data_IF_954041705645
#
_entry.id   IF_954041705645
#
_cell.length_a   1.000
_cell.length_b   1.000
_cell.length_c   1.000
_cell.angle_alpha   90.00
_cell.angle_beta   90.00
_cell.angle_gamma   90.00
#
_symmetry.space_group_name_H-M   'P 1'
#
loop_
_entity.id
_entity.type
_entity.pdbx_description
1 polymer ?
#
# COMPACT_ATOMS: atom_id res chain seq x y z
N UNK A 1 -7.23 -10.51 13.41
CA UNK A 1 -7.27 -11.27 11.95
C UNK A 1 -7.25 -11.23 10.68
N UNK A 2 -6.99 -10.78 9.82
CA UNK A 2 -7.34 -10.08 8.28
C UNK A 2 -7.80 -11.66 7.79
N UNK A 3 -9.35 -11.23 7.17
CA UNK A 3 -10.12 -12.03 6.03
C UNK A 3 -9.48 -13.08 5.07
N UNK A 4 -9.00 -14.23 4.51
CA UNK A 4 -8.87 -14.70 3.75
C UNK A 4 -9.20 -13.88 2.96
N UNK A 5 -10.04 -13.54 2.16
CA UNK A 5 -10.43 -13.22 0.72
C UNK A 5 -10.07 -11.89 0.62
N UNK A 6 -9.64 -10.88 1.71
CA UNK A 6 -8.45 -9.92 1.54
C UNK A 6 -7.81 -10.71 1.35
N UNK A 7 -6.37 -11.15 1.89
CA UNK A 7 -5.27 -11.39 1.85
C UNK A 7 -5.02 -11.70 0.48
N UNK A 8 -6.26 -12.91 -0.24
CA UNK A 8 -6.26 -13.05 -1.68
C UNK A 8 -6.08 -12.56 -2.33
N UNK A 9 -7.46 -11.43 -2.27
CA UNK A 9 -7.07 -10.27 -3.20
C UNK A 9 -6.31 -9.22 -3.95
N UNK A 10 -5.17 -8.91 -2.44
CA UNK A 10 -3.55 -8.47 -2.11
C UNK A 10 -2.96 -9.21 -2.80
N UNK A 11 -2.88 -10.61 -2.71
CA UNK A 11 -1.71 -11.87 -3.07
C UNK A 11 -2.24 -11.83 -4.71
N UNK A 12 -3.32 -11.86 -5.38
CA UNK A 12 -3.53 -11.81 -6.56
C UNK A 12 -3.08 -10.67 -7.65
N UNK A 13 -2.64 -9.24 -6.85
CA UNK A 13 -2.70 -7.90 -7.77
C UNK A 13 -1.24 -7.59 -6.98
N UNK A 14 -0.69 -6.85 -8.09
CA UNK A 14 0.79 -6.26 -8.04
C UNK A 14 0.58 -4.73 -7.77
N UNK A 15 -0.06 -4.01 -8.03
CA UNK A 15 0.25 -2.94 -8.02
C UNK A 15 -0.75 -2.02 -7.00
N UNK A 16 -0.40 -0.99 -6.05
CA UNK A 16 -1.33 -0.39 -5.48
C UNK A 16 -1.25 1.28 -6.32
N UNK A 17 -2.28 1.70 -5.77
CA UNK A 17 -2.02 3.23 -5.21
C UNK A 17 -1.62 4.20 -4.44
N UNK A 18 -0.82 4.59 -3.94
CA UNK A 18 -0.80 5.42 -2.44
C UNK A 18 -0.94 6.89 -2.64
N UNK A 19 -1.53 7.60 -1.91
CA UNK A 19 -1.79 8.74 -1.20
C UNK A 19 -1.25 8.88 -0.29
N UNK A 20 -0.60 10.17 -0.68
CA UNK A 20 0.15 11.14 0.53
C UNK A 20 -0.51 12.45 0.67
N UNK A 21 0.22 13.47 1.42
CA UNK A 21 -0.19 14.55 1.92
C UNK A 21 1.38 15.58 2.72
N UNK A 22 1.64 16.83 2.28
CA UNK A 22 2.78 17.38 3.29
C UNK A 22 2.28 17.56 4.22
N UNK A 23 3.22 17.78 5.42
CA UNK A 23 2.31 18.44 6.72
C UNK A 23 1.48 20.02 6.47
N UNK A 24 0.81 20.63 7.65
CA UNK A 24 0.32 21.60 6.81
C UNK A 24 1.28 22.76 6.41
N UNK A 25 1.28 23.46 5.35
CA UNK A 25 1.83 24.11 4.68
C UNK A 25 1.49 25.61 5.62
N UNK A 26 2.41 26.65 4.93
CA UNK A 26 1.86 28.06 5.02
C UNK A 26 0.30 28.45 4.38
N UNK A 27 -0.23 29.29 5.09
CA UNK A 27 -2.16 29.07 5.47
C UNK A 27 -2.64 28.20 5.74
N UNK A 28 -2.24 27.09 5.63
CA UNK A 28 -2.94 25.75 6.04
C UNK A 28 -3.08 25.28 5.05
N UNK A 29 -2.38 25.52 3.69
CA UNK A 29 -2.71 24.11 2.41
C UNK A 29 -1.71 23.24 2.47
N UNK A 30 -2.39 21.91 2.62
CA UNK A 30 -1.40 21.10 2.40
C UNK A 30 -1.30 20.59 0.65
N UNK A 31 0.12 20.08 0.43
CA UNK A 31 -0.41 19.36 -0.96
C UNK A 31 -0.57 17.94 -0.81
N UNK A 32 -1.44 17.99 -2.00
CA UNK A 32 -1.75 16.52 -1.77
C UNK A 32 -0.81 15.65 -3.12
N UNK A 33 -0.41 14.35 -3.03
CA UNK A 33 0.05 13.71 -4.02
C UNK A 33 -0.74 12.25 -4.36
N UNK A 34 -0.12 11.49 -5.37
CA UNK A 34 -0.75 9.80 -5.30
C UNK A 34 0.65 9.27 -6.26
N UNK A 35 1.02 8.23 -5.83
CA UNK A 35 1.78 7.80 -6.94
C UNK A 35 1.59 5.84 -7.02
N UNK A 36 1.99 5.28 -8.17
CA UNK A 36 1.19 4.11 -7.97
C UNK A 36 2.86 3.52 -7.94
N UNK A 37 2.76 2.18 -6.75
CA UNK A 37 3.91 1.41 -6.85
C UNK A 37 3.79 -0.39 -6.93
N UNK A 38 4.23 -0.95 -7.09
CA UNK A 38 4.68 -2.71 -7.06
C UNK A 38 4.69 -2.91 -5.42
N UNK A 39 3.93 -3.81 -4.94
CA UNK A 39 4.02 -3.97 -3.49
C UNK A 39 4.18 -5.75 -3.40
N UNK A 40 4.63 -6.00 -2.26
CA UNK A 40 4.32 -7.57 -1.42
C UNK A 40 3.56 -7.51 -0.56
N UNK A 41 2.81 -7.88 0.20
CA UNK A 41 1.85 -8.28 1.54
C UNK A 41 3.10 -8.72 2.58
N UNK A 42 2.96 -8.78 3.63
CA UNK A 42 4.16 -9.50 4.76
C UNK A 42 2.93 -9.74 5.20
N UNK A 43 2.55 -10.79 5.26
CA UNK A 43 1.63 -10.88 7.30
C UNK A 43 1.89 -10.93 8.32
N UNK A 44 3.48 -10.81 7.90
CA UNK A 44 4.18 -11.39 9.87
C UNK A 44 3.90 -9.82 10.61
N UNK A 45 4.04 -8.67 9.50
CA UNK A 45 4.37 -7.05 9.52
C UNK A 45 2.31 -6.54 9.44
N UNK A 46 1.42 -7.34 9.08
CA UNK A 46 0.04 -6.96 8.70
C UNK A 46 0.62 -5.64 7.76
N UNK A 47 1.67 -5.47 6.48
CA UNK A 47 1.69 -4.60 5.68
C UNK A 47 2.21 -4.70 4.33
N UNK A 48 2.48 -3.72 3.93
CA UNK A 48 2.64 -3.77 2.45
C UNK A 48 4.22 -2.87 2.35
N UNK A 49 4.94 -3.95 1.25
CA UNK A 49 6.25 -3.51 1.37
C UNK A 49 6.05 -2.89 -0.21
N UNK A 50 7.02 -1.91 -0.42
CA UNK A 50 6.94 -1.03 -1.70
C UNK A 50 8.38 -0.61 -1.33
N UNK A 51 9.34 -0.43 -2.88
CA UNK A 51 10.54 0.22 -3.12
C UNK A 51 10.42 1.62 -3.67
N UNK A 52 11.31 2.73 -3.34
CA UNK A 52 11.04 3.99 -4.00
C UNK A 52 12.05 4.58 -3.25
N UNK A 53 12.56 5.32 -4.17
CA UNK A 53 13.90 6.50 -4.24
C UNK A 53 13.62 7.19 -3.44
N UNK A 54 14.36 7.46 -2.83
CA UNK A 54 13.92 8.89 -2.02
C UNK A 54 13.96 10.69 -2.13
N UNK A 55 14.33 10.84 -3.55
CA UNK A 55 14.15 11.64 -4.42
C UNK A 55 12.42 11.98 -4.75
N UNK A 56 11.83 10.86 -4.98
CA UNK A 56 10.24 10.94 -5.60
C UNK A 56 9.66 12.05 -4.98
N UNK A 57 8.87 12.62 -4.75
CA UNK A 57 7.88 13.70 -4.11
C UNK A 57 6.80 12.72 -3.09
N UNK A 58 6.54 11.25 -3.59
CA UNK A 58 5.76 10.47 -2.71
C UNK A 58 6.75 10.18 -1.35
N UNK A 59 7.82 10.03 -1.66
CA UNK A 59 8.93 9.59 -0.59
C UNK A 59 9.22 10.84 -0.04
N UNK A 60 9.42 11.67 -0.39
CA UNK A 60 9.30 13.10 0.25
C UNK A 60 8.38 13.76 1.37
N UNK A 61 7.21 13.42 0.90
CA UNK A 61 6.02 13.21 1.23
C UNK A 61 5.77 12.62 2.82
N UNK A 62 6.34 11.15 2.43
CA UNK A 62 6.63 10.33 3.22
C UNK A 62 6.84 10.04 4.71
N UNK A 63 8.25 11.03 4.76
CA UNK A 63 9.19 11.74 5.76
C UNK A 63 8.52 13.21 5.81
N UNK A 64 7.92 14.09 5.86
CA UNK A 64 6.99 14.73 6.11
C UNK A 64 6.02 14.45 6.95
N UNK A 65 5.12 13.63 6.46
CA UNK A 65 3.56 13.37 6.96
C UNK A 65 3.59 11.82 6.27
N UNK A 66 3.86 10.73 8.27
CA UNK A 66 3.74 9.57 7.84
C UNK A 66 2.25 9.24 7.28
N UNK A 67 1.40 9.60 7.45
CA UNK A 67 -0.01 9.39 6.93
C UNK A 67 -0.53 8.98 5.52
N UNK A 68 -0.66 8.19 5.27
CA UNK A 68 -1.27 7.50 3.83
C UNK A 68 -2.04 7.21 3.60
N UNK A 69 -3.33 6.98 2.83
CA UNK A 69 -4.51 6.41 2.11
C UNK A 69 -4.05 5.12 0.89
N UNK A 70 -4.60 4.43 0.26
CA UNK A 70 -4.38 3.62 -0.84
C UNK A 70 -5.07 2.40 -1.33
N UNK A 71 -5.27 2.31 -2.82
CA UNK A 71 -6.03 1.49 -3.30
C UNK A 71 -5.45 0.86 -4.16
N UNK A 72 -5.86 -0.83 -4.05
CA UNK A 72 -5.60 -1.45 -5.41
C UNK A 72 -6.79 -2.24 -5.93
N UNK A 73 -7.39 -1.94 -7.64
CA UNK A 73 -8.73 -2.29 -7.84
C UNK A 73 -8.08 -3.40 -9.10
N UNK A 74 -9.30 -3.90 -9.28
CA UNK A 74 -9.09 -4.91 -10.06
C UNK A 74 -9.67 -3.91 -11.57
N UNK A 75 -8.95 -3.92 -12.37
CA UNK A 75 -9.73 -2.67 -13.51
C UNK A 75 -10.03 -3.72 -14.59
N UNK A 76 -11.48 -3.49 -14.26
CA UNK A 76 -12.79 -4.34 -15.34
C UNK A 76 -13.71 -3.17 -15.80
N UNK A 77 -14.42 -3.56 -16.94
CA UNK A 77 -15.66 -2.65 -17.84
C UNK A 77 -16.58 -3.30 -17.05
N UNK A 78 -16.88 -4.53 -16.41
CA UNK A 78 -17.97 -5.30 -16.00
C UNK A 78 -18.01 -4.78 -14.68
N UNK A 79 -19.35 -3.99 -14.18
CA UNK A 79 -19.89 -3.37 -12.55
C UNK A 79 -20.24 -4.97 -11.53
N UNK A 80 -20.85 -6.06 -11.85
CA UNK A 80 -20.90 -7.20 -11.62
C UNK A 80 -19.66 -8.21 -10.95
N UNK A 81 -18.35 -7.08 -11.49
CA UNK A 81 -17.00 -8.17 -11.37
C UNK A 81 -15.74 -6.97 -10.67
N UNK A 82 -16.50 -5.59 -10.01
CA UNK A 82 -15.77 -4.94 -9.56
C UNK A 82 -15.34 -5.62 -8.28
N UNK A 83 -13.87 -5.66 -7.77
CA UNK A 83 -13.26 -5.80 -6.64
C UNK A 83 -12.25 -4.90 -6.27
N UNK A 84 -12.17 -4.12 -5.18
CA UNK A 84 -11.22 -3.52 -4.69
C UNK A 84 -10.88 -3.32 -3.52
N UNK A 85 -9.81 -2.52 -2.67
CA UNK A 85 -9.53 -2.45 -1.33
C UNK A 85 -8.54 -1.41 -1.26
N UNK A 86 -9.30 -0.39 -0.37
CA UNK A 86 -9.44 0.62 -0.02
C UNK A 86 -8.60 0.71 1.21
N UNK A 87 -7.40 1.65 2.00
CA UNK A 87 -6.84 1.25 3.16
C UNK A 87 -6.20 2.55 3.66
N UNK A 88 -6.22 2.86 5.06
CA UNK A 88 -5.36 3.80 5.60
C UNK A 88 -4.44 3.51 6.14
N UNK A 89 -3.48 4.40 6.92
CA UNK A 89 -2.53 3.60 7.53
C UNK A 89 -1.30 4.40 7.78
N UNK A 90 -0.06 4.09 7.91
CA UNK A 90 1.22 4.82 8.33
C UNK A 90 2.47 4.45 7.49
N UNK A 91 3.02 5.13 6.63
CA UNK A 91 4.49 4.71 6.05
C UNK A 91 4.91 5.33 6.68
N UNK A 92 6.74 3.74 6.60
CA UNK A 92 7.97 3.79 7.31
C UNK A 92 8.97 3.97 6.44
N UNK A 93 10.59 4.28 6.72
CA UNK A 93 11.48 3.97 5.89
C UNK A 93 11.92 2.91 6.37
N UNK A 94 12.01 1.77 5.88
CA UNK A 94 12.79 0.71 6.55
C UNK A 94 14.41 0.71 6.82
N UNK A 95 14.66 0.08 8.18
CA UNK A 95 16.54 0.79 8.09
C UNK A 95 16.69 -1.18 8.95
N UNK A 96 17.92 -1.30 9.03
CA UNK A 96 18.61 -2.46 9.72
C UNK A 96 18.40 -3.72 9.48
N UNK A 97 17.66 -4.31 10.37
CA UNK A 97 17.44 -5.93 10.20
C UNK A 97 15.73 -5.85 9.06
N UNK A 98 15.38 -5.31 9.85
CA UNK A 98 13.82 -4.55 8.80
C UNK A 98 14.25 -4.67 7.58
N UNK A 99 14.67 -3.52 6.99
CA UNK A 99 15.37 -3.19 5.71
C UNK A 99 15.80 -4.45 5.19
N UNK A 100 16.39 -5.44 5.44
CA UNK A 100 17.30 -6.92 5.12
C UNK A 100 15.78 -7.43 4.70
N UNK A 101 15.13 -8.07 6.38
CA UNK A 101 13.83 -8.96 5.88
C UNK A 101 12.59 -8.16 4.83
N UNK A 102 12.58 -7.25 4.55
CA UNK A 102 11.45 -6.65 3.74
C UNK A 102 11.82 -6.56 2.25
N UNK A 103 13.23 -5.86 2.02
CA UNK A 103 14.12 -6.10 1.08
C UNK A 103 13.67 -7.95 0.55
N UNK A 104 14.41 -8.65 0.89
CA UNK A 104 14.49 -10.43 0.71
C UNK A 104 12.89 -10.50 0.29
N UNK A 105 11.84 -9.78 1.01
CA UNK A 105 10.72 -10.85 0.34
C UNK A 105 10.48 -9.71 -1.02
N UNK A 106 10.44 -8.91 -0.88
CA UNK A 106 10.02 -7.48 -2.26
C UNK A 106 10.74 -7.82 -3.71
N UNK A 107 12.30 -8.77 -2.92
CA UNK A 107 13.17 -9.09 -4.05
C UNK A 107 12.67 -10.77 -4.80
N UNK A 108 12.31 -11.13 -3.55
CA UNK A 108 11.47 -12.73 -3.64
C UNK A 108 10.27 -12.90 -4.86
N UNK A 109 9.31 -11.52 -4.69
CA UNK A 109 8.37 -11.61 -5.60
C UNK A 109 8.51 -10.87 -6.87
N UNK A 110 9.56 -9.69 -6.88
CA UNK A 110 10.24 -9.27 -7.95
C UNK A 110 11.43 -9.55 -8.22
N UNK A 111 11.95 -10.44 -8.53
CA UNK A 111 13.37 -10.30 -8.60
C UNK A 111 14.19 -9.11 -9.62
N UNK A 112 13.57 -8.57 -10.64
CA UNK A 112 14.49 -7.31 -11.29
C UNK A 112 14.45 -6.11 -10.40
N UNK A 113 13.84 -6.03 -9.38
CA UNK A 113 14.49 -5.23 -8.22
C UNK A 113 15.89 -5.02 -8.08
N UNK A 114 16.33 -6.07 -8.11
CA UNK A 114 17.88 -5.90 -7.63
C UNK A 114 18.88 -5.49 -8.38
N UNK A 115 18.13 -4.91 -9.65
CA UNK A 115 19.16 -3.81 -10.55
C UNK A 115 18.83 -2.53 -10.08
N UNK A 116 17.33 -2.35 -9.40
CA UNK A 116 17.19 -1.10 -9.20
C UNK A 116 17.45 -0.49 -7.28
N UNK A 117 18.40 0.51 -7.22
CA UNK A 117 18.26 0.96 -6.04
C UNK A 117 17.31 1.59 -5.24
N UNK A 118 17.11 2.14 -4.20
CA UNK A 118 16.20 2.70 -3.69
C UNK A 118 15.78 2.42 -1.96
N UNK A 119 14.91 3.46 -1.44
CA UNK A 119 14.47 2.67 -0.24
C UNK A 119 13.73 1.57 -0.25
N UNK A 120 13.41 0.83 1.03
CA UNK A 120 12.16 0.21 1.18
C UNK A 120 11.65 0.72 2.43
N UNK A 121 10.02 1.10 1.97
CA UNK A 121 8.86 1.08 3.03
C UNK A 121 7.69 0.63 3.60
N UNK A 122 7.81 0.33 3.89
CA UNK A 122 6.62 -0.02 5.28
C UNK A 122 5.11 0.61 5.51
N UNK A 123 4.12 -0.21 4.57
CA UNK A 123 3.01 0.52 4.57
C UNK A 123 2.09 -0.25 5.78
N UNK A 124 1.88 0.36 7.20
CA UNK A 124 1.17 -0.56 7.71
C UNK A 124 -0.42 0.25 7.88
N UNK A 125 -1.73 -0.56 7.11
CA UNK A 125 -2.62 -0.30 7.00
C UNK A 125 -3.82 -0.08 8.80
N UNK A 126 -4.05 0.80 9.06
CA UNK A 126 -4.64 0.59 10.31
C UNK A 126 -6.36 0.21 9.96
N UNK A 127 -6.94 0.46 8.89
CA UNK A 127 -8.16 -0.12 8.51
C UNK A 127 -8.13 -0.09 7.39
N UNK A 128 -8.82 -1.35 6.93
CA UNK A 128 -9.11 -1.94 5.26
C UNK A 128 -10.49 -1.98 4.97
N UNK A 129 -10.78 -1.45 3.74
CA UNK A 129 -12.45 -2.01 3.50
C UNK A 129 -12.27 -2.60 2.02
N UNK A 130 -12.30 -3.93 1.77
CA UNK A 130 -12.52 -4.71 0.58
C UNK A 130 -14.23 -4.73 -0.13
N UNK A 131 -14.56 -4.04 -1.02
CA UNK A 131 -15.34 -4.55 -2.10
C UNK A 131 -15.04 -5.61 -2.89
N UNK A 132 -16.41 -6.27 -3.07
CA UNK A 132 -15.92 -7.38 -4.17
C UNK A 132 -17.80 -8.09 -4.44
N UNK A 133 -18.06 -7.31 -5.63
CA UNK A 133 -19.53 -7.05 -6.45
C UNK A 133 -20.13 -8.44 -6.50
N UNK A 134 -18.78 -9.98 -6.74
CA UNK A 134 -19.27 -10.73 -6.95
C UNK A 134 -19.93 -11.87 -5.68
N UNK A 135 -19.92 -11.25 -4.85
CA UNK A 135 -20.65 -11.89 -3.56
C UNK A 135 -21.76 -11.21 -3.22
N UNK A 136 -22.26 -10.28 -3.29
CA UNK A 136 -23.51 -9.43 -3.66
C UNK A 136 -23.13 -8.27 -3.78
N UNK A 137 -24.18 -7.10 -4.81
CA UNK A 137 -24.02 -5.85 -5.39
C UNK A 137 -23.66 -5.00 -4.09
N UNK A 138 -22.14 -4.30 -4.02
CA UNK A 138 -21.63 -3.51 -3.05
C UNK A 138 -21.40 -4.08 -1.31
N UNK A 139 -21.14 -5.63 -1.76
CA UNK A 139 -21.10 -6.36 -0.63
C UNK A 139 -19.55 -6.03 -0.19
N UNK A 140 -19.09 -5.40 0.96
CA UNK A 140 -17.79 -4.78 1.53
C UNK A 140 -17.75 -6.33 2.80
N UNK A 141 -16.01 -6.27 3.04
CA UNK A 141 -15.65 -6.22 3.84
C UNK A 141 -14.44 -5.34 5.11
N UNK A 142 -14.63 -5.22 6.01
CA UNK A 142 -14.04 -4.40 7.14
C UNK A 142 -13.18 -4.90 8.12
N UNK A 143 -11.45 -4.40 7.99
CA UNK A 143 -10.92 -4.64 8.76
C UNK A 143 -10.03 -3.87 9.32
N UNK A 144 -9.65 -3.95 10.71
CA UNK A 144 -9.18 -2.70 11.76
C UNK A 144 -8.33 -3.34 12.43
N UNK A 145 -7.23 -2.79 12.08
CA UNK A 145 -5.97 -3.07 13.38
C UNK A 145 -6.47 -3.06 15.02
N UNK A 146 -6.34 -3.84 15.76
CA UNK A 146 -5.93 -3.83 16.95
C UNK A 146 -5.13 -3.43 17.41
#
# INVERSE_FOLDING_TARGET
MIDSRILDFIGEHHVMTVACASSQGAEGVQELWCANAFYVFDPQEEGFIITSEAKTRHAQLFLENPQVTGSIVLETEEIGKIRGLQFAGTVRCCDGGLFDRCRLKYLKRFPYAVFKGGEVWLILPDRMKYTDNRLGFGKKLLWQRK
#
